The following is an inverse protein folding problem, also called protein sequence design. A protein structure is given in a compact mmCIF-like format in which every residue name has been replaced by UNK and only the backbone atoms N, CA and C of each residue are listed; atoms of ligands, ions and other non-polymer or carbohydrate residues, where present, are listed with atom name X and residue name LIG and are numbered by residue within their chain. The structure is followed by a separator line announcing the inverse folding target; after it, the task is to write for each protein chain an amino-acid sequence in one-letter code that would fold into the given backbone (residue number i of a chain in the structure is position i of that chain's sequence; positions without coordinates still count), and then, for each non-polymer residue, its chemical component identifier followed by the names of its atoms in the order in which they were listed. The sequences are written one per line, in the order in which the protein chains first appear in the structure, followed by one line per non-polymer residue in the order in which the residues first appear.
data_IF_192024918518
#
_entry.id   IF_192024918518
#
_cell.length_a   1.000
_cell.length_b   1.000
_cell.length_c   1.000
_cell.angle_alpha   90.00
_cell.angle_beta   90.00
_cell.angle_gamma   90.00
#
_symmetry.space_group_name_H-M   'P 1'
#
loop_
_entity.id
_entity.type
_entity.pdbx_description
1 polymer ?
#
# COMPACT_ATOMS: atom_id res chain seq x y z
N UNK A 1 11.71 17.01 12.69
CA UNK A 1 11.25 15.43 12.35
C UNK A 1 9.83 15.15 11.20
N UNK A 2 9.68 15.10 10.26
CA UNK A 2 8.72 15.19 9.08
C UNK A 2 7.76 13.29 9.49
N UNK A 3 6.93 13.46 10.05
CA UNK A 3 6.21 11.95 9.57
C UNK A 3 4.77 12.23 8.71
N UNK A 4 4.76 11.39 7.11
CA UNK A 4 3.62 10.98 6.44
C UNK A 4 2.81 9.70 6.39
N UNK A 5 1.64 9.83 6.05
CA UNK A 5 1.04 8.94 5.72
C UNK A 5 1.10 8.45 4.46
N UNK A 6 1.22 6.90 3.91
CA UNK A 6 1.18 6.69 2.66
C UNK A 6 -0.53 5.51 2.24
N UNK A 7 -0.51 6.48 1.09
CA UNK A 7 -2.05 5.56 0.61
C UNK A 7 -1.05 4.21 0.60
N UNK A 8 -2.22 2.86 0.41
CA UNK A 8 -1.72 1.56 0.22
C UNK A 8 -3.21 0.89 -0.70
N UNK A 9 -3.90 1.66 -0.58
CA UNK A 9 -5.11 0.89 -1.17
C UNK A 9 -4.62 0.45 -2.75
N UNK A 10 -5.51 -0.68 -2.89
CA UNK A 10 -5.22 -1.04 -4.07
C UNK A 10 -6.15 0.36 -5.61
N UNK A 11 -6.07 -0.28 -6.96
CA UNK A 11 -6.88 1.12 -7.49
C UNK A 11 -8.07 0.36 -7.54
N UNK A 12 -8.82 -0.59 -7.50
CA UNK A 12 -9.85 -1.15 -7.56
C UNK A 12 -10.99 -0.61 -6.00
N UNK A 13 -10.48 0.00 -4.94
CA UNK A 13 -11.18 0.69 -3.71
C UNK A 13 -10.40 1.97 -3.52
N UNK A 14 -9.68 2.86 -4.47
CA UNK A 14 -9.25 3.94 -3.88
C UNK A 14 -10.26 5.12 -4.59
N UNK A 15 -10.44 5.90 -3.36
CA UNK A 15 -11.43 6.55 -3.41
C UNK A 15 -10.19 7.74 -4.57
N UNK A 16 -10.59 8.42 -5.27
CA UNK A 16 -9.86 9.71 -5.86
C UNK A 16 -10.14 11.04 -5.34
N UNK A 17 -9.75 11.77 -5.21
CA UNK A 17 -10.13 13.53 -5.01
C UNK A 17 -10.18 14.38 -6.48
N UNK A 18 -11.85 14.60 -6.77
CA UNK A 18 -12.05 15.21 -8.23
C UNK A 18 -11.34 16.76 -8.37
N UNK A 19 -10.75 16.82 -9.22
CA UNK A 19 -10.69 18.31 -9.45
C UNK A 19 -11.31 19.69 -9.47
N UNK A 20 -10.88 20.64 -9.03
CA UNK A 20 -12.07 21.92 -9.22
C UNK A 20 -12.55 22.12 -10.23
N UNK A 21 -13.72 22.66 -10.61
CA UNK A 21 -14.39 22.86 -12.07
C UNK A 21 -13.43 23.37 -13.04
N UNK A 22 -12.99 24.48 -12.83
CA UNK A 22 -12.19 25.38 -13.50
C UNK A 22 -10.36 24.63 -13.91
N UNK A 23 -10.13 23.54 -12.86
CA UNK A 23 -9.33 22.60 -13.77
C UNK A 23 -9.55 21.40 -14.58
N UNK A 24 -10.84 20.90 -14.88
CA UNK A 24 -11.31 19.99 -15.18
C UNK A 24 -11.48 20.97 -16.79
N UNK A 25 -12.41 22.28 -16.37
CA UNK A 25 -12.39 22.79 -18.12
C UNK A 25 -11.48 22.94 -19.07
N UNK A 26 -9.78 22.73 -18.42
CA UNK A 26 -8.52 23.36 -19.18
C UNK A 26 -8.02 21.44 -19.69
N UNK A 27 -8.33 20.26 -18.80
CA UNK A 27 -8.23 19.00 -19.53
C UNK A 27 -9.38 18.07 -18.96
N UNK A 28 -10.38 17.73 -19.66
CA UNK A 28 -11.56 17.08 -19.68
C UNK A 28 -10.78 15.38 -19.67
N UNK A 29 -9.55 14.93 -20.00
CA UNK A 29 -9.25 13.18 -19.62
C UNK A 29 -9.72 12.57 -18.38
N UNK A 30 -8.85 13.37 -17.29
CA UNK A 30 -9.02 12.68 -16.05
C UNK A 30 -9.00 13.81 -15.25
N UNK A 31 -10.51 13.85 -14.81
CA UNK A 31 -11.14 14.79 -13.70
C UNK A 31 -10.68 14.21 -11.77
N UNK A 32 -9.79 13.60 -11.96
CA UNK A 32 -9.04 13.52 -10.68
C UNK A 32 -7.63 13.42 -10.59
N UNK A 33 -7.63 13.69 -8.70
CA UNK A 33 -5.99 13.88 -8.56
C UNK A 33 -5.40 12.70 -8.55
N UNK A 34 -4.17 12.94 -9.22
CA UNK A 34 -2.72 11.63 -8.97
C UNK A 34 -2.88 11.55 -8.06
N UNK A 35 -2.69 10.40 -7.26
CA UNK A 35 -2.73 9.72 -5.90
C UNK A 35 -1.21 9.55 -5.58
N UNK A 36 -0.41 8.97 -4.54
CA UNK A 36 0.77 9.01 -4.22
C UNK A 36 1.15 7.71 -4.92
N UNK A 37 0.38 6.74 -5.16
CA UNK A 37 0.72 5.18 -5.93
C UNK A 37 1.16 5.72 -7.68
N UNK A 38 0.04 6.84 -8.20
CA UNK A 38 1.00 7.61 -9.44
C UNK A 38 1.96 8.01 -9.26
N UNK A 39 2.36 9.18 -8.24
CA UNK A 39 2.79 10.18 -8.23
C UNK A 39 4.42 8.94 -8.34
N UNK A 40 4.69 7.80 -7.56
CA UNK A 40 5.72 7.14 -7.57
C UNK A 40 5.84 5.72 -8.95
N UNK A 41 5.21 5.97 -9.63
CA UNK A 41 5.29 5.55 -11.03
C UNK A 41 5.31 6.13 -12.33
N UNK A 42 4.99 7.53 -11.80
CA UNK A 42 6.06 8.78 -12.43
C UNK A 42 7.10 9.47 -12.18
N UNK A 43 7.84 8.65 -11.36
CA UNK A 43 8.91 9.23 -11.01
C UNK A 43 9.96 9.29 -11.95
N UNK A 44 10.78 10.10 -11.70
CA UNK A 44 12.02 10.22 -12.63
C UNK A 44 12.51 9.58 -13.41
N UNK A 45 12.94 9.23 -14.58
CA UNK A 45 13.35 7.97 -15.29
C UNK A 45 14.91 8.46 -15.57
N UNK A 46 15.16 8.40 -14.37
CA UNK A 46 16.67 8.04 -14.38
C UNK A 46 17.03 6.97 -12.54
N UNK A 47 18.09 6.63 -13.51
CA UNK A 47 18.68 4.61 -12.93
C UNK A 47 18.65 4.74 -11.16
N UNK A 48 18.77 5.63 -10.63
CA UNK A 48 18.94 5.86 -8.79
C UNK A 48 17.09 5.67 -8.46
N UNK A 49 16.30 5.92 -9.69
CA UNK A 49 14.62 5.28 -9.01
C UNK A 49 13.98 4.34 -9.51
N UNK A 50 15.20 3.76 -10.38
CA UNK A 50 14.82 2.30 -10.74
C UNK A 50 14.30 1.46 -9.54
N UNK A 51 15.61 0.80 -9.09
CA UNK A 51 15.34 0.13 -7.82
C UNK A 51 14.85 0.07 -6.42
N UNK A 52 14.54 1.60 -6.39
CA UNK A 52 13.32 2.05 -4.87
C UNK A 52 12.04 1.47 -5.34
N UNK A 53 11.65 0.65 -3.75
CA UNK A 53 10.31 0.73 -3.52
C UNK A 53 9.66 1.87 -3.39
N UNK A 54 8.12 2.09 -3.45
CA UNK A 54 6.91 3.02 -3.08
C UNK A 54 7.51 3.14 -1.60
N UNK A 55 7.54 2.66 -0.80
CA UNK A 55 7.92 3.20 0.50
C UNK A 55 9.17 4.44 0.21
N UNK A 56 9.92 3.66 0.08
CA UNK A 56 11.39 4.17 -0.20
C UNK A 56 11.89 5.50 -0.68
N UNK A 57 10.96 5.67 -2.21
CA UNK A 57 10.78 6.94 -2.64
C UNK A 57 10.32 7.84 -1.68
N UNK A 58 9.26 7.75 -0.77
CA UNK A 58 8.91 8.72 -0.03
C UNK A 58 9.47 8.79 1.03
N UNK A 59 10.29 8.35 1.72
CA UNK A 59 11.34 7.96 2.71
C UNK A 59 12.23 9.34 2.36
N UNK A 60 12.84 8.64 1.18
CA UNK A 60 14.07 9.52 1.01
C UNK A 60 13.73 10.90 -0.01
N UNK A 61 12.62 11.24 -0.76
CA UNK A 61 12.86 12.22 -1.49
C UNK A 61 11.42 12.85 -1.17
N UNK A 62 11.26 14.48 -1.19
CA UNK A 62 10.31 15.25 -0.79
C UNK A 62 10.12 15.53 -2.79
N UNK A 63 8.75 15.54 -2.97
CA UNK A 63 7.88 15.89 -4.22
C UNK A 63 6.93 17.12 -3.93
N UNK A 64 7.33 18.54 -5.30
CA UNK A 64 6.35 19.34 -4.74
C UNK A 64 6.15 20.05 -6.36
N UNK A 65 4.68 20.48 -6.36
CA UNK A 65 4.87 20.94 -7.88
C UNK A 65 5.53 22.35 -8.26
N UNK A 66 5.56 23.13 -6.78
CA UNK A 66 6.03 24.38 -6.53
C UNK A 66 7.47 24.49 -6.69
N UNK A 67 8.27 25.50 -7.38
CA UNK A 67 9.50 25.56 -7.47
C UNK A 67 10.69 25.52 -6.11
N UNK A 68 11.12 24.80 -5.88
CA UNK A 68 11.74 24.89 -4.60
C UNK A 68 12.86 26.28 -4.62
N UNK A 69 12.62 26.75 -2.91
CA UNK A 69 13.50 27.77 -2.97
C UNK A 69 15.02 27.19 -3.26
N UNK A 70 15.86 28.31 -3.07
CA UNK A 70 17.19 27.91 -3.83
C UNK A 70 17.92 26.96 -2.76
N UNK A 71 18.39 26.08 -3.49
CA UNK A 71 19.24 24.68 -2.72
C UNK A 71 20.23 24.51 -3.31
N UNK A 72 21.34 24.44 -2.69
CA UNK A 72 22.69 23.37 -3.10
C UNK A 72 22.06 21.95 -3.77
N UNK A 73 21.28 20.93 -3.21
CA UNK A 73 20.63 19.84 -3.72
C UNK A 73 20.29 20.05 -4.91
N UNK A 74 20.72 18.56 -5.52
CA UNK A 74 20.54 17.96 -7.29
C UNK A 74 19.05 18.14 -6.77
N UNK A 75 18.22 18.90 -8.11
CA UNK A 75 17.03 18.78 -8.45
C UNK A 75 16.51 17.93 -9.82
N UNK A 76 15.53 17.17 -9.66
CA UNK A 76 14.87 16.36 -10.26
C UNK A 76 13.65 16.50 -10.68
N UNK A 77 13.01 16.39 -11.96
CA UNK A 77 11.99 16.24 -12.00
C UNK A 77 11.45 15.12 -12.81
N UNK A 78 10.24 14.83 -12.14
CA UNK A 78 8.93 13.29 -12.38
C UNK A 78 8.22 13.82 -13.47
N UNK A 79 7.73 12.68 -13.92
CA UNK A 79 6.64 13.13 -15.31
C UNK A 79 5.50 13.92 -15.22
N UNK A 80 5.06 14.29 -13.77
CA UNK A 80 4.30 15.20 -13.84
C UNK A 80 4.96 16.67 -13.76
N UNK A 81 6.36 16.77 -14.14
CA UNK A 81 6.92 17.93 -14.04
C UNK A 81 7.02 18.43 -12.40
N UNK A 82 6.92 17.69 -11.30
CA UNK A 82 7.18 17.89 -10.38
C UNK A 82 8.06 17.52 -10.31
N UNK A 83 8.50 19.09 -8.86
CA UNK A 83 10.14 19.06 -8.76
C UNK A 83 10.33 17.84 -7.24
N UNK A 84 11.44 16.79 -7.93
CA UNK A 84 11.87 15.94 -6.64
C UNK A 84 13.24 16.07 -6.08
N UNK A 85 13.03 16.07 -4.63
CA UNK A 85 14.27 16.59 -4.43
C UNK A 85 14.89 15.47 -3.13
N UNK A 86 15.91 14.95 -2.83
CA UNK A 86 16.49 14.23 -2.16
C UNK A 86 16.72 14.79 -0.34
N UNK A 87 16.16 14.27 0.22
CA UNK A 87 15.72 14.75 1.76
C UNK A 87 16.93 14.32 2.54
N UNK A 88 17.68 14.89 3.21
CA UNK A 88 19.24 14.86 4.44
C UNK A 88 18.89 13.98 5.35
N UNK A 89 17.46 13.92 5.58
CA UNK A 89 17.05 13.36 6.81
C UNK A 89 15.79 12.30 6.33
N UNK A 90 15.80 11.31 5.95
CA UNK A 90 14.70 10.15 5.68
C UNK A 90 13.49 10.66 6.29
N UNK A 91 11.95 10.57 5.82
CA UNK A 91 10.55 10.96 6.32
C UNK A 91 10.09 9.74 7.30
N UNK A 92 9.67 9.73 7.98
CA UNK A 92 8.68 8.72 8.66
C UNK A 92 7.43 8.75 8.06
N UNK A 93 7.60 7.11 7.14
CA UNK A 93 6.53 6.76 6.80
C UNK A 93 5.40 5.87 7.98
N UNK A 94 4.30 6.21 7.69
CA UNK A 94 3.53 5.40 8.54
C UNK A 94 2.21 4.92 7.29
N UNK A 95 1.59 3.66 7.26
CA UNK A 95 0.46 3.86 6.20
C UNK A 95 -0.36 2.35 7.06
N UNK A 96 -1.32 2.16 6.62
CA UNK A 96 -2.68 0.88 7.04
C UNK A 96 -1.75 -0.27 7.49
N UNK A 97 -2.32 -0.55 8.78
CA UNK A 97 -1.26 -1.99 9.47
C UNK A 97 -2.42 -2.93 8.64
N UNK A 98 -2.23 -4.14 7.71
CA UNK A 98 -2.71 -5.18 7.33
C UNK A 98 -2.68 -6.69 7.68
N UNK A 99 -3.07 -7.23 7.68
CA UNK A 99 -3.22 -8.56 8.41
C UNK A 99 -3.14 -9.44 7.11
N UNK A 100 -2.41 -10.92 6.75
CA UNK A 100 -3.01 -12.07 6.10
C UNK A 100 -4.54 -12.11 5.63
N UNK A 101 -5.12 -12.20 6.66
CA UNK A 101 -6.96 -12.09 6.94
C UNK A 101 -7.48 -10.87 5.67
N UNK A 102 -6.82 -9.90 5.68
CA UNK A 102 -6.67 -8.41 4.65
C UNK A 102 -6.70 -9.32 3.45
N UNK A 103 -6.21 -10.31 3.00
CA UNK A 103 -6.24 -11.10 1.78
C UNK A 103 -5.80 -9.63 0.60
N UNK A 104 -6.40 -9.48 -0.07
CA UNK A 104 -5.65 -9.16 -1.40
C UNK A 104 -4.57 -7.71 -1.13
N UNK A 105 -5.64 -7.11 -0.75
CA UNK A 105 -5.31 -5.73 -0.12
C UNK A 105 -3.64 -5.55 0.64
N UNK A 106 -3.71 -7.10 1.88
CA UNK A 106 -2.27 -7.20 1.86
C UNK A 106 -1.59 -7.74 1.18
N UNK A 107 -1.39 -8.72 -0.19
CA UNK A 107 -0.42 -8.68 -0.84
C UNK A 107 -0.15 -7.78 -1.67
N UNK A 108 -1.16 -6.53 -2.35
CA UNK A 108 -1.12 -5.38 -2.57
C UNK A 108 0.05 -4.53 -1.97
N UNK A 109 -0.28 -4.17 -0.77
CA UNK A 109 0.88 -3.76 0.05
C UNK A 109 2.24 -3.85 0.23
N UNK A 110 2.14 -5.33 0.41
CA UNK A 110 3.59 -5.65 0.37
C UNK A 110 4.31 -6.37 -0.80
N UNK A 111 3.46 -6.22 -1.66
CA UNK A 111 4.39 -5.50 -3.67
C UNK A 111 4.59 -4.14 -3.35
N UNK A 112 3.74 -3.62 -2.91
CA UNK A 112 4.25 -1.70 -2.83
C UNK A 112 5.78 -1.51 -1.96
N UNK A 113 5.48 -2.22 -1.14
CA UNK A 113 6.71 -2.28 0.31
C UNK A 113 8.11 -2.77 -0.05
N UNK A 114 8.02 -4.01 -0.83
CA UNK A 114 9.05 -4.91 -1.01
C UNK A 114 9.68 -4.67 -2.30
N UNK A 115 8.48 -4.15 -3.13
CA UNK A 115 9.23 -4.51 -4.87
C UNK A 115 9.54 -3.49 -5.45
N UNK A 116 10.12 -2.99 -6.08
CA UNK A 116 10.75 -2.18 -6.99
C UNK A 116 9.83 -2.17 -8.18
N UNK A 117 8.69 -1.23 -8.77
CA UNK A 117 8.13 -1.31 -9.88
C UNK A 117 8.38 0.15 -10.69
N UNK A 118 8.21 0.27 -12.27
CA UNK A 118 8.01 1.20 -13.08
C UNK A 118 6.63 1.42 -13.30
N UNK A 119 6.17 0.18 -12.99
CA UNK A 119 4.61 1.08 -13.76
C UNK A 119 3.34 -0.43 -12.83
N UNK A 120 2.05 -0.27 -13.16
CA UNK A 120 1.03 -0.95 -12.12
C UNK A 120 1.33 -2.09 -12.60
N UNK A 121 1.41 -2.68 -13.94
CA UNK A 121 1.45 -3.94 -14.15
C UNK A 121 2.48 -4.81 -13.70
N UNK A 122 3.34 -4.40 -13.10
CA UNK A 122 4.63 -4.83 -12.73
C UNK A 122 4.27 -5.83 -11.05
N UNK A 123 2.78 -5.29 -10.71
CA UNK A 123 2.23 -5.65 -9.90
C UNK A 123 1.46 -6.97 -9.75
N UNK A 124 1.01 -7.09 -11.15
CA UNK A 124 0.44 -8.02 -11.79
C UNK A 124 0.59 -9.27 -11.80
N UNK A 125 0.13 -10.20 -11.97
CA UNK A 125 0.61 -11.89 -12.65
C UNK A 125 -0.40 -11.46 -13.68
N UNK A 126 0.07 -10.83 -14.76
CA UNK A 126 -0.57 -11.23 -16.05
C UNK A 126 -1.86 -10.16 -16.44
N UNK A 127 -3.08 -10.82 -16.89
CA UNK A 127 -4.05 -9.60 -16.85
C UNK A 127 -5.19 -9.97 -16.28
N UNK A 128 -4.96 -11.53 -15.44
CA UNK A 128 -6.09 -11.92 -14.89
C UNK A 128 -5.15 -12.77 -13.73
N UNK A 129 -3.80 -12.21 -13.02
CA UNK A 129 -3.53 -12.63 -11.81
C UNK A 129 -3.80 -11.80 -10.70
N UNK A 130 -3.81 -12.44 -9.11
CA UNK A 130 -4.27 -12.00 -7.92
C UNK A 130 -2.96 -11.46 -7.83
N UNK A 131 -2.72 -10.17 -6.69
CA UNK A 131 -1.54 -9.58 -5.92
C UNK A 131 -0.88 -11.03 -5.37
N UNK A 132 -1.72 -11.83 -4.57
CA UNK A 132 -1.32 -12.67 -3.97
C UNK A 132 -0.44 -13.80 -4.42
N UNK A 133 -1.01 -14.11 -5.84
CA UNK A 133 -0.08 -15.00 -6.77
C UNK A 133 1.29 -14.32 -6.96
N UNK A 134 1.39 -12.86 -7.64
CA UNK A 134 2.40 -12.32 -7.86
C UNK A 134 3.43 -12.34 -6.82
N UNK A 135 2.49 -11.96 -6.18
CA UNK A 135 4.03 -11.83 -4.25
C UNK A 135 4.45 -13.34 -3.95
N UNK A 136 3.59 -14.26 -4.36
CA UNK A 136 4.36 -15.69 -3.81
C UNK A 136 5.46 -16.12 -5.03
N UNK A 137 5.23 -15.78 -6.19
CA UNK A 137 6.26 -15.75 -7.74
C UNK A 137 7.40 -15.43 -6.65
N UNK A 138 7.35 -14.27 -6.07
CA UNK A 138 8.86 -13.47 -5.41
C UNK A 138 9.43 -14.18 -4.73
N UNK A 139 8.33 -14.52 -3.95
CA UNK A 139 8.53 -14.99 -2.27
C UNK A 139 8.07 -16.43 -1.88
N UNK A 140 8.81 -17.27 -2.77
CA UNK A 140 7.83 -19.02 -2.38
C UNK A 140 8.32 -18.91 -0.83
N UNK A 141 9.27 -19.17 -0.64
CA UNK A 141 9.32 -19.06 0.95
C UNK A 141 8.24 -18.51 2.21
N UNK A 142 7.72 -17.80 1.41
CA UNK A 142 6.15 -17.01 2.64
C UNK A 142 5.37 -18.37 2.30
N UNK A 143 5.00 -19.32 1.49
CA UNK A 143 4.10 -20.07 1.51
C UNK A 143 4.03 -20.85 2.65
N UNK A 144 5.19 -21.08 3.54
CA UNK A 144 5.32 -22.42 4.53
C UNK A 144 4.38 -21.56 5.76
N UNK A 145 5.20 -19.87 5.76
CA UNK A 145 4.46 -19.25 6.91
C UNK A 145 3.27 -18.75 6.64
N UNK A 146 2.47 -18.08 5.35
CA UNK A 146 0.86 -18.17 5.55
C UNK A 146 0.01 -19.76 5.39
N UNK A 147 0.87 -20.58 5.01
CA UNK A 147 -0.03 -21.67 5.55
C UNK A 147 -0.06 -22.41 7.06
N UNK A 148 0.87 -22.02 7.75
CA UNK A 148 1.05 -21.90 9.18
C UNK A 148 -0.05 -20.99 9.87
N UNK A 149 -0.04 -19.93 9.44
CA UNK A 149 -0.83 -19.06 9.93
C UNK A 149 -2.28 -19.02 9.39
N UNK A 150 -2.59 -19.44 8.48
CA UNK A 150 -4.09 -19.89 8.14
C UNK A 150 -4.52 -20.97 9.21
N UNK A 151 -3.21 -21.95 9.00
CA UNK A 151 -3.48 -23.10 10.18
C UNK A 151 -3.85 -22.60 11.87
N UNK A 152 -3.17 -21.50 12.32
CA UNK A 152 -2.96 -21.69 13.34
C UNK A 152 -3.86 -20.54 14.03
N UNK A 153 -4.48 -19.64 12.92
CA UNK A 153 -6.01 -18.50 12.91
C UNK A 153 -7.23 -19.36 13.03
N UNK A 154 -6.99 -20.52 12.18
CA UNK A 154 -8.51 -21.38 12.13
C UNK A 154 -8.61 -22.25 13.19
N UNK A 155 -7.37 -22.82 13.90
CA UNK A 155 -7.65 -23.44 14.88
C UNK A 155 -7.87 -22.71 16.30
N UNK A 156 -7.81 -21.31 15.96
CA UNK A 156 -7.90 -20.90 17.32
C UNK A 156 -9.29 -20.44 17.26
N UNK A 157 -9.78 -19.88 16.18
CA UNK A 157 -11.11 -19.55 15.85
C UNK A 157 -11.75 -20.66 16.86
N UNK A 158 -11.69 -22.11 15.67
CA UNK A 158 -12.73 -22.88 16.60
C UNK A 158 -12.51 -23.06 17.96
N UNK A 159 -11.58 -23.27 18.24
CA UNK A 159 -10.80 -22.98 19.87
C UNK A 159 -11.87 -21.51 20.65
N UNK A 160 -11.37 -20.86 20.13
CA UNK A 160 -12.63 -19.88 20.57
C UNK A 160 -13.80 -19.81 20.53
N UNK A 161 -14.36 -20.06 19.27
CA UNK A 161 -16.31 -20.29 19.56
C UNK A 161 -16.45 -21.30 20.27
N UNK A 162 -15.83 -22.32 20.39
CA UNK A 162 -16.26 -24.04 21.29
C UNK A 162 -16.25 -23.40 22.51
N UNK A 163 -15.37 -22.96 23.14
CA UNK A 163 -15.63 -21.57 24.24
C UNK A 163 -16.21 -20.74 25.01
N UNK A 164 -16.82 -20.13 23.89
CA UNK A 164 -17.83 -19.18 23.99
C UNK A 164 -19.27 -20.20 23.95
N UNK A 165 -19.65 -21.05 22.89
CA UNK A 165 -20.31 -22.02 23.18
C UNK A 165 -21.24 -22.93 24.44
N UNK A 166 -19.43 -23.10 24.52
CA UNK A 166 -19.89 -23.84 26.17
C UNK A 166 -20.39 -22.90 26.64
N UNK A 167 -19.44 -21.80 27.43
CA UNK A 167 -19.85 -20.72 28.40
C UNK A 167 -21.41 -20.42 27.99
N UNK A 168 -21.59 -19.99 27.10
CA UNK A 168 -23.28 -19.86 27.08
C UNK A 168 -24.20 -20.81 26.79
N UNK A 169 -24.21 -22.25 27.05
CA UNK A 169 -24.57 -23.52 27.32
C UNK A 169 -25.02 -22.98 28.57
N UNK A 170 -23.63 -22.69 29.28
CA UNK A 170 -23.65 -23.43 30.92
C UNK A 170 -24.40 -21.96 31.18
N UNK A 171 -24.46 -20.65 30.96
CA UNK A 171 -25.55 -19.74 31.39
C UNK A 171 -26.85 -20.12 31.44
N UNK A 172 -27.44 -20.36 30.15
CA UNK A 172 -28.66 -21.08 29.87
C UNK A 172 -29.02 -22.06 30.69
N UNK A 173 -27.61 -22.92 30.94
CA UNK A 173 -28.41 -24.38 32.42
C UNK A 173 -28.19 -23.73 33.57
N UNK A 174 -27.55 -22.96 34.08
CA UNK A 174 -27.77 -21.92 34.79
C UNK A 174 -29.45 -21.24 35.40
N UNK A 175 -29.79 -20.38 34.24
CA UNK A 175 -31.02 -20.05 33.74
C UNK A 175 -32.57 -20.87 33.89
N UNK A 176 -31.80 -22.03 33.82
CA UNK A 176 -33.41 -22.96 33.85
C UNK A 176 -33.21 -23.63 35.17
N UNK A 177 -32.26 -23.87 36.00
CA UNK A 177 -32.15 -24.70 37.25
C UNK A 177 -31.89 -23.79 38.37
N UNK A 178 -32.61 -22.66 38.42
CA UNK A 178 -32.94 -21.21 38.93
C UNK A 178 -34.45 -21.26 39.17
#
# INVERSE_FOLDING_TARGET
MTVKFLSTKPPTIRTRAILPIYMIDENDENPYYDDTIMKYMLRPLLLEFDNLTYLQYFEKYSISPSSPPSTPRQIFRDQLNNYVIKCSKEIIIRYRFLKIEDGELYFYQQLLLNVPARNKTDYQMGLNGTYREKFLSIFPEFLNTLQNQITNTHQSRIINFNNQFIETLNRLLQFFSD
#
